data_IF_592510066117
#
_entry.id   IF_592510066117
#
_cell.length_a   1.000
_cell.length_b   1.000
_cell.length_c   1.000
_cell.angle_alpha   90.00
_cell.angle_beta   90.00
_cell.angle_gamma   90.00
#
_symmetry.space_group_name_H-M   'P 1'
#
loop_
_entity.id
_entity.type
_entity.pdbx_description
1 polymer ?
#
# COMPACT_ATOMS: atom_id res chain seq x y z
N UNK A 1 74.85 -86.05 -121.08
CA UNK A 1 73.90 -84.83 -120.96
C UNK A 1 72.77 -85.26 -120.00
N UNK A 2 73.19 -86.60 -119.02
CA UNK A 2 72.52 -86.63 -117.17
C UNK A 2 73.06 -85.92 -116.66
N UNK A 3 73.96 -85.26 -116.61
CA UNK A 3 74.77 -84.60 -115.35
C UNK A 3 73.52 -83.04 -115.16
N UNK A 4 73.51 -82.44 -116.19
CA UNK A 4 73.16 -81.63 -116.34
C UNK A 4 71.69 -80.60 -115.66
N UNK A 5 70.67 -82.28 -115.33
CA UNK A 5 69.54 -81.92 -115.37
C UNK A 5 69.67 -82.43 -113.87
N UNK A 6 70.59 -83.17 -113.17
CA UNK A 6 70.73 -83.14 -111.49
C UNK A 6 71.23 -82.32 -110.69
N UNK A 7 72.27 -81.20 -111.59
CA UNK A 7 72.43 -79.64 -111.08
C UNK A 7 70.95 -79.37 -111.36
N UNK A 8 70.39 -78.83 -111.97
CA UNK A 8 69.71 -77.77 -112.09
C UNK A 8 68.79 -78.17 -110.75
N UNK A 9 68.16 -79.51 -110.86
CA UNK A 9 67.06 -79.55 -109.73
C UNK A 9 67.75 -79.46 -108.64
N UNK A 10 68.80 -79.94 -108.01
CA UNK A 10 69.69 -79.23 -106.83
C UNK A 10 69.62 -77.77 -106.69
N UNK A 11 69.91 -76.81 -107.78
CA UNK A 11 69.39 -75.57 -108.10
C UNK A 11 68.43 -75.14 -107.71
N UNK A 12 67.18 -75.63 -108.14
CA UNK A 12 65.98 -75.57 -108.28
C UNK A 12 65.29 -75.96 -106.39
N UNK A 13 66.12 -76.79 -105.99
CA UNK A 13 65.94 -77.42 -104.29
C UNK A 13 66.45 -76.14 -103.48
N UNK A 14 67.61 -75.93 -103.55
CA UNK A 14 68.15 -74.79 -102.77
C UNK A 14 67.78 -73.84 -103.02
N UNK A 15 67.19 -73.01 -104.16
CA UNK A 15 65.99 -72.13 -104.28
C UNK A 15 64.86 -72.00 -103.79
N UNK A 16 64.60 -73.16 -103.87
CA UNK A 16 63.13 -73.07 -102.78
C UNK A 16 63.28 -73.22 -101.31
N UNK A 17 64.24 -73.93 -101.02
CA UNK A 17 64.87 -73.86 -99.78
C UNK A 17 65.01 -72.25 -99.34
N UNK A 18 65.78 -71.40 -100.04
CA UNK A 18 65.99 -70.16 -99.70
C UNK A 18 64.77 -69.23 -99.81
N UNK A 19 64.01 -69.57 -100.74
CA UNK A 19 62.58 -69.03 -100.59
C UNK A 19 61.78 -69.21 -99.37
N UNK A 20 61.82 -70.62 -99.00
CA UNK A 20 60.96 -70.75 -98.11
C UNK A 20 61.36 -70.42 -96.82
N UNK A 21 63.01 -70.18 -96.49
CA UNK A 21 63.48 -69.38 -95.40
C UNK A 21 63.44 -68.28 -95.72
N UNK A 22 63.47 -67.53 -96.60
CA UNK A 22 63.48 -65.87 -96.99
C UNK A 22 61.52 -65.23 -96.35
N UNK A 23 60.52 -66.30 -96.78
CA UNK A 23 59.32 -66.40 -95.84
C UNK A 23 58.78 -66.35 -94.86
N UNK A 24 59.78 -67.27 -94.16
CA UNK A 24 59.94 -67.85 -92.84
C UNK A 24 60.60 -66.50 -92.07
N UNK A 25 61.68 -66.53 -92.92
CA UNK A 25 62.16 -65.10 -91.48
C UNK A 25 61.47 -63.71 -91.90
N UNK A 26 60.15 -63.93 -93.13
CA UNK A 26 60.05 -62.08 -92.95
C UNK A 26 58.40 -62.13 -92.10
N UNK A 27 57.77 -63.66 -92.41
CA UNK A 27 57.18 -64.43 -91.45
C UNK A 27 57.57 -63.35 -90.18
N UNK A 28 58.06 -64.12 -89.53
CA UNK A 28 59.02 -63.92 -88.17
C UNK A 28 59.10 -62.09 -88.22
N UNK A 29 59.38 -61.73 -88.90
CA UNK A 29 59.40 -60.37 -88.90
C UNK A 29 58.51 -59.96 -88.83
N UNK A 30 57.35 -60.01 -89.54
CA UNK A 30 55.58 -59.48 -89.50
C UNK A 30 55.54 -60.04 -88.11
N UNK A 31 55.73 -61.10 -87.83
CA UNK A 31 55.28 -61.77 -86.08
C UNK A 31 55.98 -60.44 -85.40
N UNK A 32 57.19 -60.19 -85.02
CA UNK A 32 57.89 -59.29 -84.42
C UNK A 32 57.25 -57.84 -84.29
N UNK A 33 57.03 -57.06 -85.61
CA UNK A 33 56.49 -55.79 -85.59
C UNK A 33 55.33 -56.07 -85.26
N UNK A 34 54.29 -56.47 -85.69
CA UNK A 34 52.98 -57.00 -84.59
C UNK A 34 53.24 -57.33 -83.03
N UNK A 35 54.19 -57.29 -83.00
CA UNK A 35 54.41 -57.52 -81.16
C UNK A 35 54.63 -56.65 -80.44
N UNK A 36 55.37 -55.56 -81.14
CA UNK A 36 56.19 -54.47 -81.08
C UNK A 36 54.96 -53.57 -81.27
N UNK A 37 53.85 -53.77 -81.79
CA UNK A 37 53.21 -52.32 -82.18
C UNK A 37 51.90 -52.38 -80.98
N UNK A 38 51.68 -53.79 -80.81
CA UNK A 38 50.84 -54.43 -79.45
C UNK A 38 51.27 -53.51 -78.09
N UNK A 39 52.72 -54.26 -77.79
CA UNK A 39 52.96 -53.79 -76.73
C UNK A 39 53.21 -52.43 -76.26
N UNK A 40 53.64 -51.70 -77.40
CA UNK A 40 53.59 -50.00 -77.36
C UNK A 40 51.75 -49.66 -77.66
N UNK A 41 51.21 -50.08 -77.74
CA UNK A 41 49.83 -49.97 -77.54
C UNK A 41 49.36 -50.25 -76.56
N UNK A 42 49.67 -51.38 -75.46
CA UNK A 42 49.60 -51.75 -73.91
C UNK A 42 50.21 -50.25 -73.08
N UNK A 43 51.52 -50.56 -73.66
CA UNK A 43 52.02 -49.10 -72.69
C UNK A 43 50.97 -48.06 -72.60
N UNK A 44 50.96 -47.08 -74.29
CA UNK A 44 49.94 -45.72 -74.38
C UNK A 44 48.39 -46.30 -73.13
N UNK A 45 48.39 -47.76 -73.37
CA UNK A 45 46.97 -47.63 -72.83
C UNK A 45 47.34 -47.43 -70.98
N UNK A 46 48.31 -47.98 -70.11
CA UNK A 46 48.58 -48.31 -69.35
C UNK A 46 49.20 -46.56 -68.36
N UNK A 47 49.42 -45.21 -69.86
CA UNK A 47 49.95 -44.30 -69.68
C UNK A 47 49.20 -43.39 -69.51
N UNK A 48 47.45 -44.11 -70.22
CA UNK A 48 46.55 -43.02 -69.66
C UNK A 48 45.55 -43.53 -68.53
N UNK A 49 45.62 -44.63 -67.88
CA UNK A 49 45.48 -45.39 -66.78
C UNK A 49 46.15 -44.50 -65.98
N UNK A 50 47.38 -44.17 -65.82
CA UNK A 50 48.31 -44.17 -64.93
C UNK A 50 47.72 -42.27 -64.75
N UNK A 51 47.84 -41.63 -65.82
CA UNK A 51 47.17 -40.25 -65.75
C UNK A 51 45.60 -40.20 -65.70
N UNK A 52 44.83 -40.80 -65.74
CA UNK A 52 43.46 -40.64 -65.26
C UNK A 52 43.71 -41.27 -63.59
N UNK A 53 44.44 -42.06 -62.80
CA UNK A 53 44.52 -42.55 -61.60
C UNK A 53 45.16 -41.30 -61.26
N UNK A 54 46.15 -40.45 -61.35
CA UNK A 54 46.94 -39.07 -60.78
C UNK A 54 45.55 -38.29 -60.45
N UNK A 55 45.12 -37.99 -61.86
CA UNK A 55 43.97 -37.07 -61.55
C UNK A 55 42.71 -37.74 -60.87
N UNK A 56 42.16 -38.31 -60.93
CA UNK A 56 41.64 -39.09 -59.49
C UNK A 56 41.68 -39.00 -57.80
N UNK A 57 43.30 -39.12 -58.21
CA UNK A 57 43.85 -38.68 -56.31
C UNK A 57 44.60 -37.23 -56.64
N UNK A 58 44.39 -36.38 -56.95
CA UNK A 58 44.25 -35.00 -56.97
C UNK A 58 42.92 -34.54 -56.89
N UNK A 59 41.78 -35.13 -57.52
CA UNK A 59 40.59 -33.90 -57.31
C UNK A 59 39.93 -35.43 -55.71
N UNK A 60 40.57 -36.68 -55.34
CA UNK A 60 39.92 -36.90 -54.35
C UNK A 60 40.83 -36.05 -53.18
N UNK A 61 42.50 -35.61 -52.88
CA UNK A 61 43.05 -35.02 -52.19
C UNK A 61 42.03 -33.01 -52.13
N UNK A 62 42.13 -32.81 -53.00
CA UNK A 62 41.34 -31.16 -53.23
C UNK A 62 39.81 -31.69 -52.16
N UNK A 63 39.03 -32.64 -52.64
CA UNK A 63 37.70 -32.76 -51.66
C UNK A 63 38.59 -33.13 -50.11
N UNK A 64 39.27 -33.85 -49.80
CA UNK A 64 39.88 -33.52 -48.30
C UNK A 64 40.43 -32.18 -47.77
N UNK A 65 40.89 -31.80 -48.77
CA UNK A 65 41.98 -30.21 -47.94
C UNK A 65 39.98 -29.35 -47.93
N UNK A 66 39.06 -29.94 -48.96
CA UNK A 66 38.33 -29.01 -48.64
C UNK A 66 36.67 -29.51 -47.38
N UNK A 67 37.03 -30.99 -47.34
CA UNK A 67 36.43 -31.24 -46.28
C UNK A 67 37.03 -30.54 -44.25
N UNK A 68 38.57 -30.15 -44.24
CA UNK A 68 39.46 -29.74 -43.96
C UNK A 68 38.91 -28.49 -43.36
N UNK A 69 38.99 -27.84 -44.23
CA UNK A 69 39.02 -26.20 -44.17
C UNK A 69 36.98 -26.23 -43.60
N UNK A 70 36.29 -26.76 -43.92
CA UNK A 70 34.74 -26.82 -43.40
C UNK A 70 34.93 -27.63 -42.03
N UNK A 71 35.64 -28.73 -41.98
CA UNK A 71 35.60 -28.76 -40.39
C UNK A 71 36.44 -27.40 -39.05
N UNK A 72 37.94 -26.91 -39.93
CA UNK A 72 38.19 -26.15 -39.07
C UNK A 72 36.86 -24.92 -39.16
N UNK A 73 36.72 -24.67 -39.78
CA UNK A 73 35.09 -23.44 -40.07
C UNK A 73 34.23 -23.63 -38.85
N UNK A 74 33.91 -24.81 -38.93
CA UNK A 74 32.83 -25.64 -37.90
C UNK A 74 33.20 -25.36 -36.33
N UNK A 75 35.14 -25.78 -36.19
CA UNK A 75 35.35 -25.88 -34.84
C UNK A 75 35.69 -24.50 -34.26
N UNK A 76 35.84 -23.24 -35.30
CA UNK A 76 35.54 -21.70 -34.88
C UNK A 76 34.61 -21.36 -34.35
N UNK A 77 33.40 -21.47 -35.39
CA UNK A 77 32.01 -21.14 -35.06
C UNK A 77 31.51 -21.78 -33.76
N UNK A 78 31.86 -23.09 -33.23
CA UNK A 78 31.62 -23.28 -32.34
C UNK A 78 32.33 -23.35 -30.90
N UNK A 79 33.04 -22.58 -30.97
CA UNK A 79 34.26 -21.77 -30.03
C UNK A 79 33.67 -20.76 -29.96
N UNK A 80 33.60 -19.80 -31.10
CA UNK A 80 32.63 -18.56 -31.13
C UNK A 80 31.18 -18.88 -30.08
N UNK A 81 30.55 -19.58 -30.82
CA UNK A 81 29.35 -19.72 -29.54
C UNK A 81 29.68 -19.96 -28.28
N UNK A 82 30.36 -20.89 -28.02
CA UNK A 82 30.85 -20.99 -26.27
C UNK A 82 31.44 -19.92 -25.57
N UNK A 83 31.81 -19.20 -26.86
CA UNK A 83 32.42 -17.45 -25.43
C UNK A 83 31.07 -16.62 -25.51
N UNK A 84 30.58 -16.56 -26.63
CA UNK A 84 29.01 -16.37 -26.40
C UNK A 84 28.04 -16.23 -25.36
N UNK A 85 28.42 -17.72 -25.36
CA UNK A 85 27.55 -18.21 -24.11
C UNK A 85 27.76 -17.67 -23.01
N UNK A 86 29.45 -18.28 -22.52
CA UNK A 86 29.72 -17.44 -21.25
C UNK A 86 29.32 -16.42 -20.77
N UNK A 87 29.65 -15.20 -22.37
CA UNK A 87 29.32 -13.75 -21.87
C UNK A 87 27.86 -13.33 -21.69
N UNK A 88 27.12 -14.10 -22.12
CA UNK A 88 25.44 -13.73 -21.71
C UNK A 88 25.64 -14.32 -20.20
N UNK A 89 26.28 -15.37 -20.14
CA UNK A 89 26.09 -16.28 -18.60
C UNK A 89 26.12 -15.63 -17.23
N UNK A 90 27.86 -14.95 -17.95
CA UNK A 90 28.22 -13.42 -16.79
C UNK A 90 27.41 -12.18 -16.93
N UNK A 91 27.07 -11.72 -18.33
CA UNK A 91 26.33 -10.64 -18.13
C UNK A 91 24.62 -10.35 -17.22
N UNK A 92 24.14 -11.86 -17.49
CA UNK A 92 22.82 -12.58 -16.79
C UNK A 92 23.09 -12.53 -15.17
N UNK A 93 24.18 -12.96 -14.81
CA UNK A 93 24.51 -13.08 -13.24
C UNK A 93 25.53 -11.77 -12.45
N UNK A 94 25.47 -10.49 -13.47
CA UNK A 94 26.21 -9.43 -13.37
C UNK A 94 25.02 -8.35 -12.92
N UNK A 95 23.61 -8.87 -13.33
CA UNK A 95 22.47 -8.17 -13.77
C UNK A 95 21.60 -8.63 -12.29
N UNK A 96 21.51 -9.88 -12.29
CA UNK A 96 21.00 -10.41 -11.13
C UNK A 96 21.69 -9.79 -9.85
N UNK A 97 22.93 -9.72 -9.56
CA UNK A 97 23.67 -8.69 -8.38
C UNK A 97 23.59 -7.81 -8.32
N UNK A 98 23.20 -6.78 -9.07
CA UNK A 98 22.81 -5.43 -9.39
C UNK A 98 20.90 -5.48 -8.97
N UNK A 99 20.50 -6.26 -9.39
CA UNK A 99 18.94 -5.96 -9.16
C UNK A 99 18.99 -6.70 -7.36
N UNK A 100 20.01 -7.51 -7.11
CA UNK A 100 20.03 -8.33 -5.86
C UNK A 100 20.31 -6.22 -4.58
N UNK A 101 21.04 -5.55 -4.93
CA UNK A 101 21.48 -4.40 -4.72
C UNK A 101 21.00 -3.42 -4.52
N UNK A 102 20.07 -3.20 -5.80
CA UNK A 102 19.10 -2.64 -5.84
C UNK A 102 17.70 -2.79 -4.44
N UNK A 103 17.58 -3.84 -4.59
CA UNK A 103 16.36 -4.53 -3.22
C UNK A 103 16.47 -4.38 -2.71
N UNK A 104 17.83 -4.40 -2.17
CA UNK A 104 18.64 -4.53 -0.14
C UNK A 104 18.72 -3.06 0.09
N UNK A 105 19.39 -2.08 -0.94
CA UNK A 105 19.36 -0.40 -0.68
C UNK A 105 17.59 -0.33 -0.56
N UNK A 106 16.60 -0.41 -1.36
CA UNK A 106 15.30 -0.09 -0.34
C UNK A 106 14.45 -0.55 0.41
N UNK A 107 15.46 -1.69 0.41
CA UNK A 107 15.08 -2.43 2.33
C UNK A 107 15.48 -1.72 3.06
N UNK A 108 16.92 -1.39 2.73
CA UNK A 108 17.52 -0.36 4.10
C UNK A 108 16.87 1.03 4.27
N UNK A 109 16.68 1.50 3.03
CA UNK A 109 15.94 2.95 2.97
C UNK A 109 14.82 3.18 3.78
N UNK A 110 13.80 1.68 3.37
CA UNK A 110 12.74 1.23 4.26
C UNK A 110 12.55 1.45 5.67
N UNK A 111 13.39 0.66 6.08
CA UNK A 111 13.98 0.32 7.50
C UNK A 111 14.46 1.49 8.40
N UNK A 112 15.35 2.04 7.59
CA UNK A 112 15.95 3.58 8.10
C UNK A 112 14.12 4.44 8.41
N UNK A 113 13.34 4.56 7.74
CA UNK A 113 12.18 5.48 7.17
C UNK A 113 11.27 4.86 8.75
N UNK A 114 11.38 3.21 8.71
CA UNK A 114 10.64 2.84 9.64
C UNK A 114 11.11 3.28 11.42
N UNK A 115 12.18 3.38 11.15
CA UNK A 115 13.35 3.70 12.61
C UNK A 115 13.36 5.42 13.15
N UNK A 116 13.03 5.84 11.74
CA UNK A 116 13.09 7.50 12.10
C UNK A 116 11.01 7.78 12.64
N UNK A 117 10.31 7.29 11.88
CA UNK A 117 8.97 7.02 12.58
C UNK A 117 8.65 6.49 13.58
N UNK A 118 9.58 5.60 14.03
CA UNK A 118 9.49 5.03 15.58
C UNK A 118 9.85 6.37 16.61
N UNK A 119 11.26 6.60 16.38
CA UNK A 119 11.98 7.90 16.79
C UNK A 119 11.03 8.86 17.05
N UNK A 120 10.46 9.14 16.35
CA UNK A 120 9.56 10.75 15.91
C UNK A 120 8.39 10.20 17.00
N UNK A 121 7.51 9.15 16.95
CA UNK A 121 6.45 8.82 17.95
C UNK A 121 6.84 8.22 19.24
N UNK A 122 8.01 7.70 19.52
CA UNK A 122 8.62 7.65 20.83
C UNK A 122 8.94 9.18 21.79
N UNK A 123 9.54 10.03 20.91
CA UNK A 123 9.57 11.99 21.48
C UNK A 123 7.88 12.20 21.21
N UNK A 124 7.47 12.04 20.39
CA UNK A 124 6.07 12.65 21.18
C UNK A 124 5.31 12.07 21.96
N UNK A 125 5.65 10.78 22.13
CA UNK A 125 5.05 9.91 23.72
C UNK A 125 5.75 10.24 24.60
N UNK A 126 6.96 11.04 24.57
CA UNK A 126 7.69 11.70 25.85
C UNK A 126 7.27 13.39 26.06
N UNK A 127 7.09 14.00 25.14
CA UNK A 127 6.52 14.70 25.30
C UNK A 127 5.10 15.22 25.68
N UNK A 128 4.26 14.23 25.87
CA UNK A 128 3.06 14.16 26.38
C UNK A 128 3.28 13.37 27.50
N UNK A 129 3.84 12.67 27.79
CA UNK A 129 3.96 12.22 29.19
C UNK A 129 4.83 13.46 30.10
N UNK A 130 5.88 14.11 29.42
CA UNK A 130 6.00 15.47 30.36
C UNK A 130 5.12 16.53 30.83
N UNK A 131 4.12 16.64 29.61
CA UNK A 131 3.40 17.63 29.34
C UNK A 131 2.25 17.28 30.19
N UNK A 132 1.81 16.00 30.71
CA UNK A 132 0.88 15.54 31.57
C UNK A 132 1.22 15.30 33.02
N UNK A 133 2.56 15.09 33.30
CA UNK A 133 3.36 15.33 34.70
C UNK A 133 3.55 16.88 34.84
N UNK A 134 3.84 17.64 33.80
CA UNK A 134 3.79 19.02 34.12
C UNK A 134 2.11 19.64 34.95
N UNK A 135 1.41 19.05 33.94
CA UNK A 135 0.03 19.68 34.20
C UNK A 135 -0.71 18.73 35.73
N UNK A 136 -0.09 17.80 36.38
CA UNK A 136 -0.45 16.76 37.40
C UNK A 136 0.21 18.03 38.63
N UNK A 137 1.47 18.02 38.26
CA UNK A 137 2.53 19.37 39.40
C UNK A 137 1.45 20.50 39.25
N UNK A 138 1.17 21.31 37.94
CA UNK A 138 0.22 22.32 38.16
C UNK A 138 -0.75 22.50 39.22
N UNK A 139 -1.63 21.19 39.04
CA UNK A 139 -3.10 20.70 39.50
C UNK A 139 -2.46 20.79 41.07
N UNK A 140 -1.57 20.29 41.41
CA UNK A 140 -1.22 19.87 42.97
C UNK A 140 -0.56 21.07 43.58
N UNK A 141 -0.06 21.85 42.79
CA UNK A 141 0.26 23.69 43.15
C UNK A 141 -0.88 24.26 43.40
N UNK A 142 -1.95 24.01 42.27
CA UNK A 142 -3.07 25.28 42.80
C UNK A 142 -4.21 24.66 44.01
N UNK A 143 -4.28 23.24 44.04
CA UNK A 143 -4.39 22.36 45.15
C UNK A 143 -3.94 22.91 46.57
N UNK A 144 -2.79 22.97 46.57
CA UNK A 144 -1.74 23.83 48.06
C UNK A 144 -2.23 24.90 48.10
N UNK A 145 -1.98 25.83 46.96
CA UNK A 145 -2.72 27.39 46.90
C UNK A 145 -3.96 27.39 47.17
N UNK A 146 -4.84 26.67 47.59
CA UNK A 146 -6.47 26.42 47.92
C UNK A 146 -6.36 26.38 49.26
N UNK A 147 -5.80 25.28 49.75
CA UNK A 147 -5.69 24.83 50.92
C UNK A 147 -4.86 26.13 51.78
N UNK A 148 -3.99 26.26 51.69
CA UNK A 148 -3.32 27.81 52.27
C UNK A 148 -4.40 28.91 52.40
N UNK A 149 -4.77 29.25 51.28
CA UNK A 149 -5.96 30.34 50.75
C UNK A 149 -6.93 30.10 52.14
N UNK A 150 -7.72 29.21 52.06
CA UNK A 150 -8.61 28.54 52.98
C UNK A 150 -8.48 28.22 54.59
N UNK A 151 -7.47 28.27 54.90
CA UNK A 151 -6.57 27.85 56.02
C UNK A 151 -6.27 29.34 56.77
N UNK A 152 -6.08 30.46 55.88
CA UNK A 152 -5.65 31.84 55.78
C UNK A 152 -6.89 32.39 56.49
N UNK A 153 -8.40 32.42 55.24
CA UNK A 153 -9.25 32.91 55.58
C UNK A 153 -10.18 32.07 57.04
N UNK A 154 -9.75 31.25 57.40
CA UNK A 154 -9.99 30.25 58.22
C UNK A 154 -10.07 31.32 59.79
N UNK A 155 -8.19 31.49 59.54
CA UNK A 155 -7.74 31.98 60.77
C UNK A 155 -8.38 33.68 60.98
N UNK A 156 -8.68 34.17 60.02
CA UNK A 156 -9.14 35.71 60.29
C UNK A 156 -10.27 35.91 60.78
N UNK A 157 -11.20 34.81 60.15
CA UNK A 157 -12.49 34.61 60.48
C UNK A 157 -12.80 34.37 62.16
N UNK A 158 -11.52 33.25 62.30
CA UNK A 158 -11.67 32.96 63.80
C UNK A 158 -11.43 34.27 64.70
N UNK A 159 -11.06 35.31 64.06
CA UNK A 159 -9.90 36.29 64.38
C UNK A 159 -11.38 37.40 65.25
N UNK A 160 -11.56 37.55 63.80
CA UNK A 160 -13.08 38.67 63.53
C UNK A 160 -14.01 37.86 64.87
N UNK A 161 -14.43 36.48 65.00
CA UNK A 161 -15.21 35.94 65.92
C UNK A 161 -14.85 36.08 67.34
N UNK A 162 -13.88 36.20 67.31
CA UNK A 162 -12.94 36.41 68.63
C UNK A 162 -13.43 37.59 69.06
N UNK A 163 -13.04 38.81 68.27
CA UNK A 163 -12.91 40.64 67.91
C UNK A 163 -14.92 41.02 68.45
N UNK A 164 -15.58 39.98 67.72
CA UNK A 164 -17.18 40.28 67.76
C UNK A 164 -17.36 39.91 69.47
N UNK A 165 -16.46 38.28 69.61
CA UNK A 165 -17.15 38.16 70.73
C UNK A 165 -16.77 38.42 72.12
N UNK A 166 -15.68 39.31 72.10
CA UNK A 166 -14.97 40.35 73.08
C UNK A 166 -16.36 41.87 72.72
N UNK A 167 -16.28 42.34 71.91
CA UNK A 167 -17.34 43.21 71.62
C UNK A 167 -18.88 43.45 72.05
N UNK A 168 -19.22 41.72 72.06
CA UNK A 168 -21.06 41.38 72.23
C UNK A 168 -20.53 41.14 74.85
N UNK A 169 -19.05 40.64 74.75
CA UNK A 169 -18.97 40.56 75.87
C UNK A 169 -18.93 42.05 76.79
N UNK A 170 -18.37 43.47 75.90
CA UNK A 170 -18.35 44.30 76.34
C UNK A 170 -19.66 45.14 76.02
N UNK A 171 -20.35 44.62 75.35
CA UNK A 171 -21.85 45.37 75.16
C UNK A 171 -22.98 44.82 76.17
N UNK A 172 -22.66 43.43 76.35
CA UNK A 172 -23.56 42.50 77.13
C UNK A 172 -23.34 43.29 78.81
N UNK A 173 -21.74 43.46 79.13
CA UNK A 173 -21.69 44.69 80.50
C UNK A 173 -22.40 45.42 80.37
N UNK A 174 -22.22 46.33 79.21
CA UNK A 174 -23.12 47.92 78.95
C UNK A 174 -24.54 47.47 79.01
N UNK A 175 -25.36 46.45 78.36
CA UNK A 175 -26.40 46.36 78.18
C UNK A 175 -27.32 45.59 79.67
N UNK A 176 -26.42 44.63 79.95
CA UNK A 176 -26.89 44.51 81.23
C UNK A 176 -27.40 45.48 82.53
N UNK A 177 -26.03 46.42 82.33
CA UNK A 177 -26.15 47.69 83.20
C UNK A 177 -27.60 48.58 83.01
N UNK A 178 -27.74 48.57 81.61
CA UNK A 178 -28.70 49.31 81.22
C UNK A 178 -30.27 48.45 81.53
N UNK A 179 -29.98 47.35 81.32
CA UNK A 179 -31.09 46.17 81.72
C UNK A 179 -31.61 46.10 82.86
N UNK A 180 -30.49 46.16 83.85
CA UNK A 180 -30.47 46.96 85.50
C UNK A 180 -31.44 48.34 85.80
N UNK A 181 -31.32 48.96 84.64
CA UNK A 181 -32.18 50.45 84.72
C UNK A 181 -33.49 50.77 83.89
N UNK A 182 -33.37 49.49 83.09
CA UNK A 182 -34.84 48.93 82.40
C UNK A 182 -35.73 47.87 82.72
N UNK A 183 -35.30 47.03 83.34
CA UNK A 183 -36.08 46.38 84.25
C UNK A 183 -36.53 46.76 85.10
N UNK A 184 -36.30 48.47 86.08
CA UNK A 184 -37.17 48.93 86.96
C UNK A 184 -37.98 49.88 86.20
N UNK A 185 -38.52 50.29 84.74
CA UNK A 185 -39.62 50.43 83.87
C UNK A 185 -40.06 49.90 83.08
N UNK A 186 -39.67 48.46 82.34
CA UNK A 186 -40.40 47.55 81.66
C UNK A 186 -41.21 46.40 82.34
N UNK A 187 -41.99 46.41 82.75
CA UNK A 187 -43.39 45.29 83.33
C UNK A 187 -44.25 46.09 82.45
N UNK A 188 -44.44 45.83 81.09
CA UNK A 188 -45.49 45.95 80.50
C UNK A 188 -45.24 45.03 79.05
N UNK A 189 -46.03 44.41 78.76
CA UNK A 189 -46.75 44.04 77.44
C UNK A 189 -46.35 42.51 76.45
N UNK A 190 -46.71 41.75 76.71
CA UNK A 190 -46.78 40.42 75.40
C UNK A 190 -46.91 41.18 73.80
N UNK A 191 -46.43 40.32 72.71
CA UNK A 191 -46.80 39.09 72.36
C UNK A 191 -46.59 39.01 70.79
N UNK A 192 -45.79 37.81 70.39
CA UNK A 192 -45.65 37.86 69.02
C UNK A 192 -46.46 37.39 67.76
N UNK A 193 -46.47 37.67 66.27
CA UNK A 193 -47.22 36.62 65.58
C UNK A 193 -46.33 37.03 64.11
N UNK A 194 -45.84 35.42 64.06
CA UNK A 194 -46.06 34.80 62.52
C UNK A 194 -46.15 35.03 61.32
N UNK A 195 -45.61 34.27 60.53
CA UNK A 195 -45.75 33.91 58.74
C UNK A 195 -46.25 34.81 57.38
N UNK A 196 -45.69 34.59 56.49
CA UNK A 196 -45.84 33.76 55.24
C UNK A 196 -45.26 34.11 54.32
N UNK A 197 -45.38 32.75 53.17
CA UNK A 197 -44.93 32.39 52.08
C UNK A 197 -45.67 33.01 50.82
N UNK A 198 -45.37 33.12 49.69
CA UNK A 198 -46.25 32.78 48.58
C UNK A 198 -45.97 31.95 47.47
N UNK A 199 -46.62 31.29 46.65
CA UNK A 199 -46.95 30.41 45.57
C UNK A 199 -47.09 30.76 44.40
N UNK A 200 -47.12 29.10 43.79
CA UNK A 200 -46.50 29.33 42.39
C UNK A 200 -47.56 29.85 41.31
N UNK A 201 -47.37 30.11 40.23
CA UNK A 201 -47.44 30.24 39.16
C UNK A 201 -48.36 28.70 37.84
N UNK A 202 -49.43 28.60 37.00
CA UNK A 202 -49.97 28.20 36.85
C UNK A 202 -49.39 27.73 35.18
N UNK A 203 -49.01 27.05 34.22
CA UNK A 203 -48.41 27.02 32.91
C UNK A 203 -49.67 27.22 31.94
N UNK A 204 -49.21 27.60 30.64
CA UNK A 204 -49.53 28.35 30.13
C UNK A 204 -50.14 27.23 28.73
N UNK A 205 -51.02 27.21 27.78
CA UNK A 205 -51.65 26.27 26.48
C UNK A 205 -50.15 26.33 25.21
N UNK A 206 -50.21 24.74 24.85
CA UNK A 206 -48.94 24.59 24.11
C UNK A 206 -49.40 24.60 22.34
N UNK A 207 -48.84 25.30 21.44
CA UNK A 207 -49.49 25.43 20.37
C UNK A 207 -49.19 24.32 19.65
N UNK A 208 -49.45 24.01 18.52
CA UNK A 208 -49.82 22.41 18.12
C UNK A 208 -48.61 22.34 17.47
N UNK A 209 -47.64 21.42 17.46
CA UNK A 209 -46.22 20.72 17.13
C UNK A 209 -45.86 21.03 16.06
N UNK A 210 -44.48 21.78 15.44
CA UNK A 210 -44.29 21.55 14.14
C UNK A 210 -43.27 20.21 14.28
N UNK A 211 -43.26 19.55 12.71
CA UNK A 211 -42.83 18.63 12.74
C UNK A 211 -41.32 18.25 13.37
N UNK A 212 -40.15 19.63 12.93
CA UNK A 212 -38.97 19.52 13.81
C UNK A 212 -39.55 19.64 15.46
N UNK A 213 -40.61 19.83 16.14
CA UNK A 213 -40.53 19.84 17.52
C UNK A 213 -40.95 18.34 17.62
N UNK A 214 -41.52 17.60 16.84
CA UNK A 214 -42.40 16.49 17.22
C UNK A 214 -41.11 15.48 16.35
N UNK A 215 -39.84 15.71 15.63
CA UNK A 215 -38.89 14.86 15.18
C UNK A 215 -37.94 14.91 16.88
N UNK A 216 -37.58 16.17 17.36
CA UNK A 216 -36.73 16.34 18.63
C UNK A 216 -37.50 15.93 19.84
N UNK A 217 -38.39 15.75 20.09
CA UNK A 217 -40.04 15.07 21.14
C UNK A 217 -39.62 13.12 20.70
N UNK A 218 -39.25 12.68 19.63
CA UNK A 218 -38.83 11.23 19.56
C UNK A 218 -37.48 11.30 19.34
N UNK A 219 -36.77 12.17 19.60
CA UNK A 219 -35.24 12.47 19.62
C UNK A 219 -34.69 12.02 21.12
N UNK A 220 -35.19 13.02 22.01
CA UNK A 220 -35.51 12.77 23.34
C UNK A 220 -35.81 11.76 24.30
N UNK A 221 -37.29 11.03 23.29
CA UNK A 221 -37.90 9.92 24.18
C UNK A 221 -37.13 8.41 23.71
N UNK A 222 -36.34 8.32 22.72
CA UNK A 222 -35.27 7.35 22.15
C UNK A 222 -33.85 7.31 22.95
N UNK A 223 -33.12 8.77 22.92
CA UNK A 223 -32.11 8.93 23.79
C UNK A 223 -32.06 9.41 25.29
N UNK A 224 -33.27 9.03 25.92
CA UNK A 224 -33.59 8.51 27.28
C UNK A 224 -32.56 7.27 28.01
N UNK A 225 -32.83 6.42 27.00
CA UNK A 225 -32.01 5.24 27.01
C UNK A 225 -31.49 4.54 25.68
N UNK A 226 -30.50 4.44 25.26
CA UNK A 226 -29.71 4.14 24.39
C UNK A 226 -29.63 2.84 24.29
N UNK A 227 -29.36 1.67 25.57
CA UNK A 227 -29.72 0.30 25.67
C UNK A 227 -31.50 -0.56 24.89
N UNK A 228 -32.16 0.04 25.05
CA UNK A 228 -33.76 0.12 24.45
C UNK A 228 -33.90 0.29 23.32
N UNK A 229 -32.96 1.24 22.89
CA UNK A 229 -33.25 1.71 21.34
C UNK A 229 -33.09 0.40 20.07
N UNK A 230 -34.33 0.48 19.41
CA UNK A 230 -34.60 -0.38 18.07
C UNK A 230 -34.27 0.17 16.94
N UNK A 231 -34.94 1.61 16.98
CA UNK A 231 -34.78 2.66 15.90
C UNK A 231 -34.53 3.87 15.74
N UNK A 232 -33.87 4.20 15.06
CA UNK A 232 -33.06 5.58 15.28
C UNK A 232 -33.90 6.46 14.81
N UNK A 233 -34.10 8.18 15.39
CA UNK A 233 -35.12 8.98 15.69
C UNK A 233 -34.32 9.95 14.23
N UNK A 234 -34.79 9.48 12.54
CA UNK A 234 -34.07 10.06 11.53
C UNK A 234 -35.27 11.09 11.49
N UNK A 235 -34.14 12.53 11.06
CA UNK A 235 -34.82 13.57 10.57
C UNK A 235 -36.11 13.32 9.78
N UNK A 236 -37.60 14.13 9.55
CA UNK A 236 -38.02 14.15 8.81
C UNK A 236 -38.06 14.13 7.55
N UNK A 237 -38.47 13.68 6.26
CA UNK A 237 -38.00 13.52 4.69
C UNK A 237 -38.15 14.77 4.27
N UNK A 238 -37.40 15.32 3.50
CA UNK A 238 -38.14 16.60 3.18
C UNK A 238 -38.81 16.39 1.94
N UNK A 239 -39.91 17.79 2.08
CA UNK A 239 -41.03 17.74 0.91
C UNK A 239 -40.18 17.93 -0.27
N UNK A 240 -39.30 18.95 -0.45
CA UNK A 240 -38.91 18.70 -1.30
C UNK A 240 -36.87 18.56 -1.53
N UNK A 241 -36.72 17.65 -2.29
CA UNK A 241 -35.52 17.19 -2.50
C UNK A 241 -34.54 18.32 -2.38
N UNK A 242 -32.67 18.33 -2.21
CA UNK A 242 -32.46 19.56 -1.73
C UNK A 242 -31.37 19.54 -3.32
N UNK A 243 -31.51 20.56 -3.89
CA UNK A 243 -31.25 21.04 -5.21
C UNK A 243 -29.33 21.29 -5.42
N UNK A 244 -28.62 21.67 -4.28
CA UNK A 244 -27.54 21.84 -3.83
C UNK A 244 -26.83 20.69 -4.86
N UNK A 245 -25.53 21.17 -5.52
CA UNK A 245 -24.70 19.68 -6.13
C UNK A 245 -23.99 18.92 -4.80
N UNK A 246 -23.59 19.46 -3.95
CA UNK A 246 -22.68 18.37 -3.16
C UNK A 246 -23.80 17.75 -1.89
N UNK A 247 -25.15 18.21 -1.80
CA UNK A 247 -26.13 17.83 -1.37
C UNK A 247 -26.72 16.28 -2.34
N UNK A 248 -26.66 16.73 -3.63
CA UNK A 248 -27.23 15.47 -4.76
C UNK A 248 -26.20 14.81 -4.48
N UNK A 249 -24.76 14.85 -5.24
CA UNK A 249 -23.46 14.16 -5.30
C UNK A 249 -23.52 13.13 -3.86
N UNK A 250 -23.55 13.63 -2.75
CA UNK A 250 -23.13 12.95 -1.80
C UNK A 250 -24.63 11.51 -0.97
N UNK A 251 -25.84 12.17 -1.95
CA UNK A 251 -26.79 11.09 -1.52
C UNK A 251 -26.12 9.24 -1.41
N UNK A 252 -25.80 8.90 -2.55
CA UNK A 252 -25.62 7.36 -2.43
C UNK A 252 -24.73 7.26 -1.26
N UNK A 253 -24.31 8.11 -0.68
CA UNK A 253 -22.70 7.64 0.25
C UNK A 253 -23.53 8.06 1.59
N UNK A 254 -24.64 8.95 1.93
CA UNK A 254 -25.14 8.63 3.16
C UNK A 254 -26.12 7.56 4.21
N UNK A 255 -26.03 7.86 5.47
CA UNK A 255 -26.59 7.07 6.33
C UNK A 255 -28.05 7.75 6.73
N UNK A 256 -28.34 9.21 6.41
CA UNK A 256 -29.43 9.60 6.58
C UNK A 256 -30.20 10.06 5.00
N UNK A 257 -31.32 9.90 4.96
CA UNK A 257 -32.23 10.61 4.01
C UNK A 257 -32.25 12.28 3.97
N UNK A 258 -32.41 13.24 4.74
CA UNK A 258 -31.98 14.30 4.94
C UNK A 258 -30.78 14.51 4.98
N UNK A 259 -30.49 15.79 3.74
CA UNK A 259 -29.49 16.73 3.63
C UNK A 259 -28.79 17.45 4.56
N UNK A 260 -27.43 17.49 4.52
CA UNK A 260 -27.16 18.59 5.65
C UNK A 260 -27.80 19.83 6.12
N UNK A 261 -27.88 20.74 4.98
CA UNK A 261 -28.96 21.73 4.80
C UNK A 261 -30.44 21.28 5.21
N UNK A 262 -31.00 20.23 5.22
CA UNK A 262 -32.32 19.90 5.74
C UNK A 262 -32.10 19.74 7.14
N UNK A 263 -31.29 18.79 7.82
CA UNK A 263 -30.79 19.41 9.80
C UNK A 263 -30.63 20.54 9.59
N UNK A 264 -29.76 21.33 9.30
CA UNK A 264 -29.10 22.40 9.69
C UNK A 264 -30.69 23.48 9.51
N UNK A 265 -31.46 23.39 8.84
CA UNK A 265 -33.00 24.05 8.58
C UNK A 265 -33.59 23.43 10.05
N UNK A 266 -33.62 22.38 9.90
CA UNK A 266 -34.53 21.37 11.37
C UNK A 266 -34.17 21.69 12.83
N UNK A 267 -32.69 21.81 12.80
CA UNK A 267 -31.65 22.38 13.87
C UNK A 267 -32.42 24.24 14.23
N UNK A 268 -32.35 24.59 13.26
CA UNK A 268 -32.44 25.57 13.23
C UNK A 268 -34.12 26.48 14.35
N UNK A 269 -35.05 25.87 13.26
CA UNK A 269 -36.54 25.87 13.33
C UNK A 269 -36.70 25.17 15.10
N UNK A 270 -35.95 24.79 15.42
CA UNK A 270 -35.73 24.16 17.06
C UNK A 270 -35.77 25.10 18.45
N UNK A 271 -34.45 26.11 17.59
CA UNK A 271 -33.87 27.07 18.10
C UNK A 271 -33.61 26.28 20.09
N UNK A 272 -32.80 25.25 19.56
CA UNK A 272 -32.17 24.47 20.91
C UNK A 272 -30.94 24.54 21.07
N UNK A 273 -30.23 24.47 22.43
CA UNK A 273 -28.92 24.85 22.69
C UNK A 273 -28.14 24.04 21.48
N UNK A 274 -27.28 24.01 20.78
CA UNK A 274 -26.46 23.99 19.95
C UNK A 274 -25.70 22.83 20.87
N UNK A 275 -24.97 23.20 21.82
CA UNK A 275 -23.97 22.58 22.72
C UNK A 275 -24.99 20.99 23.17
N UNK A 276 -26.08 21.08 23.65
CA UNK A 276 -27.07 20.10 24.09
C UNK A 276 -26.91 19.07 22.86
N UNK A 277 -27.71 19.62 21.85
CA UNK A 277 -27.60 18.43 20.79
C UNK A 277 -25.81 17.63 20.10
N UNK A 278 -25.18 18.40 20.68
CA UNK A 278 -23.64 17.84 20.03
C UNK A 278 -23.60 16.99 20.74
N UNK A 279 -23.99 16.82 22.11
CA UNK A 279 -23.42 15.87 23.10
C UNK A 279 -24.33 15.00 23.08
N UNK A 280 -25.84 15.17 22.73
CA UNK A 280 -26.95 14.08 22.50
C UNK A 280 -26.55 13.01 21.39
N UNK A 281 -26.39 13.76 20.17
CA UNK A 281 -25.69 13.11 19.00
C UNK A 281 -24.31 12.63 18.72
N UNK A 282 -23.31 12.73 19.49
CA UNK A 282 -21.84 12.13 20.34
C UNK A 282 -22.07 10.63 19.59
N UNK A 283 -21.69 10.01 18.22
CA UNK A 283 -21.31 8.82 17.88
C UNK A 283 -20.98 7.91 19.06
N UNK A 284 -20.38 8.00 19.90
CA UNK A 284 -19.63 7.37 20.89
C UNK A 284 -21.16 7.07 22.13
N UNK A 285 -22.01 7.73 22.45
CA UNK A 285 -22.82 7.13 23.00
C UNK A 285 -24.08 5.95 22.62
N UNK A 286 -24.11 5.62 21.47
CA UNK A 286 -24.52 4.67 20.91
C UNK A 286 -23.47 3.26 20.87
N UNK A 287 -22.29 3.14 21.66
CA UNK A 287 -21.93 2.00 22.30
C UNK A 287 -23.02 1.35 22.88
N UNK A 288 -23.35 1.81 23.97
CA UNK A 288 -24.70 1.24 24.50
C UNK A 288 -25.45 0.06 24.07
N UNK A 289 -26.09 0.79 22.56
CA UNK A 289 -26.88 0.35 21.68
C UNK A 289 -26.20 -1.48 21.37
N UNK A 290 -27.46 -2.17 20.92
CA UNK A 290 -27.50 -3.45 20.45
C UNK A 290 -26.60 -4.03 19.10
N UNK A 291 -25.78 -4.56 19.21
CA UNK A 291 -24.42 -4.74 18.22
C UNK A 291 -24.92 -4.94 16.73
N UNK A 292 -26.23 -4.94 16.48
CA UNK A 292 -26.63 -5.04 15.29
C UNK A 292 -26.73 -3.82 14.53
N UNK A 293 -27.27 -2.92 15.45
CA UNK A 293 -28.09 -1.39 15.72
C UNK A 293 -26.57 -0.43 15.46
N UNK A 294 -25.60 -1.25 16.56
CA UNK A 294 -24.26 0.50 17.00
C UNK A 294 -24.16 0.83 15.28
N UNK A 295 -23.33 0.15 14.67
CA UNK A 295 -22.62 0.38 13.19
C UNK A 295 -23.58 1.92 12.56
N UNK A 296 -24.85 1.07 12.20
CA UNK A 296 -25.48 2.16 11.59
C UNK A 296 -26.07 3.35 12.26
N UNK A 297 -26.13 3.27 13.77
CA UNK A 297 -26.97 3.91 14.17
C UNK A 297 -25.61 5.46 14.39
N UNK A 298 -24.11 4.78 14.62
CA UNK A 298 -23.24 5.62 15.05
C UNK A 298 -23.07 6.73 13.56
N UNK A 299 -23.51 5.82 12.20
CA UNK A 299 -23.29 6.65 10.76
C UNK A 299 -24.27 7.68 10.87
N UNK A 300 -25.26 7.06 11.40
CA UNK A 300 -26.72 8.31 11.38
C UNK A 300 -26.58 9.13 12.57
N UNK A 301 -25.81 9.33 13.33
CA UNK A 301 -25.39 10.47 14.56
C UNK A 301 -24.12 11.00 14.19
N UNK A 302 -23.17 10.50 13.42
CA UNK A 302 -22.26 11.19 13.08
C UNK A 302 -22.53 11.68 12.18
N UNK A 303 -23.45 12.00 11.10
CA UNK A 303 -23.86 12.78 10.23
C UNK A 303 -24.75 14.17 10.97
N UNK A 304 -25.83 13.69 11.99
CA UNK A 304 -26.04 15.05 12.37
C UNK A 304 -25.49 15.89 13.64
N UNK A 305 -24.46 15.24 13.82
CA UNK A 305 -22.98 15.50 14.84
C UNK A 305 -22.62 16.44 13.91
N UNK A 306 -21.95 16.14 12.99
CA UNK A 306 -21.10 17.20 11.93
C UNK A 306 -21.50 18.29 11.98
N UNK A 307 -22.91 18.20 11.47
CA UNK A 307 -24.00 19.21 10.84
C UNK A 307 -24.04 20.76 12.48
N UNK A 308 -23.90 20.05 13.67
CA UNK A 308 -24.44 20.86 14.82
C UNK A 308 -23.28 20.73 14.97
N UNK A 309 -22.28 20.56 14.68
CA UNK A 309 -21.13 20.89 15.11
C UNK A 309 -20.24 22.00 14.21
N UNK A 310 -20.63 22.09 13.19
CA UNK A 310 -20.01 23.24 12.34
C UNK A 310 -21.00 24.58 12.75
N UNK A 311 -22.72 24.10 12.67
CA UNK A 311 -23.15 25.19 13.16
C UNK A 311 -22.85 25.75 14.66
N UNK A 312 -22.14 25.05 15.83
CA UNK A 312 -21.85 25.44 17.13
C UNK A 312 -20.73 26.25 17.00
N UNK A 313 -19.84 26.17 15.86
CA UNK A 313 -18.69 26.51 15.64
C UNK A 313 -18.73 28.03 14.68
N UNK A 314 -19.46 28.33 13.36
CA UNK A 314 -19.96 29.27 13.73
C UNK A 314 -20.68 30.11 14.61
N UNK A 315 -21.59 30.08 15.29
CA UNK A 315 -21.91 30.59 16.57
C UNK A 315 -20.97 30.89 17.28
N UNK A 316 -19.71 30.35 17.71
CA UNK A 316 -18.89 31.05 18.44
C UNK A 316 -17.46 31.84 17.86
N UNK A 317 -17.82 31.72 16.84
CA UNK A 317 -16.91 32.67 15.56
C UNK A 317 -16.03 32.22 15.93
N UNK A 318 -15.75 30.73 15.38
CA UNK A 318 -14.49 29.74 15.55
C UNK A 318 -14.74 29.41 13.86
N UNK A 319 -14.57 30.16 12.85
CA UNK A 319 -14.60 29.68 11.67
C UNK A 319 -13.11 29.48 11.09
#
# INVERSE_FOLDING_TARGET
MADTDLELQRQEEEYRQVKTKARAAEAEYRAACQNYLARTEDIRRLERELASAQDSLKASHAVMLQADEKNKAVKSEALATGIRYEDRKLAAQKLAREKQLCTDEKARQLAQRQAESYRLQQRQSQQRAEAEQKAREACEEIVRQGIQRREKLRQEAAERARARMKEAEEQHTREDKRRCDERARAKSQHNPKDVNFPEKVPPTPIPPATPAKRWYDRVERAFADYSLMETFPDPPAPLTPCKKPNCVASKPHRALSACPCEIERLVTSLQLPLKKMRQAFHPDRFWKCKNEHRKGFQMKAKEVFQVVDAMFGKEKGVA
#
